data_IF_717610783669
#
_entry.id   IF_717610783669
#
_cell.length_a   1.000
_cell.length_b   1.000
_cell.length_c   1.000
_cell.angle_alpha   90.00
_cell.angle_beta   90.00
_cell.angle_gamma   90.00
#
_symmetry.space_group_name_H-M   'P 1'
#
loop_
_entity.id
_entity.type
_entity.pdbx_description
1 polymer ?
#
# COMPACT_ATOMS: atom_id res chain seq x y z
N UNK A 1 13.65 19.18 -29.35
CA UNK A 1 14.01 20.39 -27.91
C UNK A 1 12.25 20.30 -27.92
N UNK A 2 12.14 19.97 -26.73
CA UNK A 2 12.17 19.26 -25.51
C UNK A 2 10.93 18.33 -25.24
N UNK A 3 10.92 17.06 -25.09
CA UNK A 3 9.96 16.52 -23.93
C UNK A 3 10.50 15.04 -23.60
N UNK A 4 11.00 15.92 -22.55
CA UNK A 4 11.49 14.65 -21.04
C UNK A 4 10.24 14.48 -20.75
N UNK A 5 9.70 13.23 -20.39
CA UNK A 5 8.70 12.33 -19.74
C UNK A 5 9.43 12.18 -18.57
N UNK A 6 9.47 13.34 -17.49
CA UNK A 6 9.87 12.67 -16.20
C UNK A 6 9.04 12.42 -15.92
N UNK A 7 8.88 11.07 -15.14
CA UNK A 7 7.73 10.28 -14.66
C UNK A 7 7.74 10.83 -13.17
N UNK A 8 6.65 12.03 -12.99
CA UNK A 8 6.62 12.49 -11.82
C UNK A 8 6.43 11.41 -10.66
N UNK A 9 6.81 10.83 -9.35
CA UNK A 9 6.97 10.16 -8.39
C UNK A 9 5.91 10.74 -7.61
N UNK A 10 4.33 9.79 -7.66
CA UNK A 10 3.36 9.97 -7.16
C UNK A 10 2.98 9.58 -5.84
N UNK A 11 2.65 10.78 -4.79
CA UNK A 11 2.61 10.04 -3.29
C UNK A 11 1.13 9.68 -3.06
N UNK A 12 1.01 8.55 -2.84
CA UNK A 12 -0.14 8.11 -2.51
C UNK A 12 -0.81 8.18 -0.93
N UNK A 13 -1.31 8.88 -0.52
CA UNK A 13 -2.08 8.86 0.83
C UNK A 13 -3.57 7.76 1.10
N UNK A 14 -2.79 6.62 1.15
CA UNK A 14 -3.07 5.52 1.52
C UNK A 14 -4.98 5.55 2.51
N UNK A 15 -6.24 5.26 1.78
CA UNK A 15 -7.31 5.07 1.88
C UNK A 15 -8.14 6.74 2.43
N UNK A 16 -7.36 7.93 1.38
CA UNK A 16 -7.74 9.03 0.87
C UNK A 16 -7.53 9.89 2.44
N UNK A 17 -9.32 10.43 2.79
CA UNK A 17 -9.53 11.03 3.73
C UNK A 17 -9.87 10.11 5.35
N UNK A 18 -9.99 8.95 5.08
CA UNK A 18 -9.95 7.64 6.05
C UNK A 18 -9.05 7.67 6.61
N UNK A 19 -7.48 7.47 6.01
CA UNK A 19 -6.05 6.73 6.35
C UNK A 19 -6.62 5.38 6.45
N UNK A 20 -5.41 5.14 7.34
CA UNK A 20 -5.09 3.50 7.03
C UNK A 20 -6.12 3.04 8.66
N UNK A 21 -7.43 2.99 8.56
CA UNK A 21 -8.63 2.78 9.67
C UNK A 21 -9.18 2.02 9.65
N UNK A 22 -10.47 0.85 10.19
CA UNK A 22 -11.26 0.15 9.92
C UNK A 22 -12.21 0.87 9.27
N UNK A 23 -12.71 0.53 8.14
CA UNK A 23 -13.28 1.13 6.82
C UNK A 23 -14.82 0.91 7.35
N UNK A 24 -15.99 1.14 6.87
CA UNK A 24 -17.30 0.67 6.59
C UNK A 24 -17.75 -0.16 6.08
N UNK A 25 -17.10 -0.45 4.79
CA UNK A 25 -16.69 -1.58 3.71
C UNK A 25 -15.38 -1.90 3.61
N UNK A 26 -15.63 -4.01 3.97
CA UNK A 26 -14.16 -4.02 4.14
C UNK A 26 -13.28 -4.04 2.71
N UNK A 27 -14.49 -4.32 1.99
CA UNK A 27 -13.67 -3.95 0.05
C UNK A 27 -12.96 -2.63 -0.13
N UNK A 28 -13.33 -1.54 1.33
CA UNK A 28 -12.93 -0.03 0.48
C UNK A 28 -11.32 0.41 0.07
N UNK A 29 -10.17 -0.50 0.70
CA UNK A 29 -8.82 0.11 0.24
C UNK A 29 -8.80 -0.90 -1.08
N UNK A 30 -9.66 -1.88 -1.15
CA UNK A 30 -9.10 -3.03 -2.47
C UNK A 30 -10.42 -1.79 -4.21
N UNK A 31 -11.07 -1.17 -3.73
CA UNK A 31 -11.89 -0.11 -4.44
C UNK A 31 -11.08 0.84 -4.42
N UNK A 32 -10.21 1.76 -3.54
CA UNK A 32 -9.54 2.58 -3.40
C UNK A 32 -8.34 2.68 -4.35
N UNK A 33 -7.85 1.38 -4.31
CA UNK A 33 -6.34 0.71 -5.14
C UNK A 33 -7.35 1.15 -6.41
N UNK A 34 -8.06 0.18 -7.05
CA UNK A 34 -8.38 0.26 -8.11
C UNK A 34 -8.74 1.46 -8.90
N UNK A 35 -8.74 2.54 -8.57
CA UNK A 35 -8.97 4.08 -8.57
C UNK A 35 -7.74 4.43 -9.17
N UNK A 36 -6.64 3.67 -9.02
CA UNK A 36 -5.28 4.24 -8.94
C UNK A 36 -4.31 3.38 -9.76
N UNK A 37 -3.48 4.12 -10.47
CA UNK A 37 -1.87 3.64 -11.21
C UNK A 37 -1.11 3.33 -10.32
N UNK A 38 -0.21 3.22 -9.68
CA UNK A 38 1.36 2.50 -8.95
C UNK A 38 1.95 2.23 -10.14
N UNK A 39 3.21 3.18 -9.87
CA UNK A 39 4.63 2.74 -11.05
C UNK A 39 5.75 3.01 -9.72
N UNK A 40 6.87 2.11 -10.93
CA UNK A 40 8.00 1.93 -9.86
C UNK A 40 8.45 2.89 -9.39
N UNK A 41 8.85 3.52 -7.97
CA UNK A 41 9.03 5.25 -7.72
C UNK A 41 8.05 5.99 -6.86
N UNK A 42 6.36 5.33 -7.14
CA UNK A 42 5.43 6.12 -6.58
C UNK A 42 5.79 5.91 -4.70
N UNK A 43 5.40 6.53 -3.98
CA UNK A 43 5.33 6.21 -2.37
C UNK A 43 4.11 5.88 -2.00
N UNK A 44 3.85 5.42 -1.01
CA UNK A 44 2.57 5.08 -0.46
C UNK A 44 2.95 5.86 1.07
N UNK A 45 1.81 6.82 1.76
CA UNK A 45 1.55 6.77 2.93
C UNK A 45 0.81 6.56 3.97
N UNK A 46 0.33 5.92 4.80
CA UNK A 46 0.11 5.10 5.58
C UNK A 46 -0.19 6.17 6.75
N UNK A 47 -1.43 6.68 7.23
CA UNK A 47 -1.84 7.37 8.08
C UNK A 47 -2.67 7.14 8.87
N UNK A 48 -2.12 6.81 10.55
CA UNK A 48 -3.05 6.02 11.13
C UNK A 48 -2.59 7.30 12.60
N UNK A 49 -3.37 6.61 13.80
CA UNK A 49 -2.69 7.12 15.01
C UNK A 49 -1.94 6.20 15.72
N UNK A 50 -0.77 6.19 16.23
CA UNK A 50 0.62 5.13 16.28
C UNK A 50 -0.73 4.60 17.88
N UNK A 51 0.01 2.90 17.99
CA UNK A 51 -0.67 2.12 18.44
C UNK A 51 -2.01 1.63 18.01
N UNK A 52 -3.05 2.30 17.27
CA UNK A 52 -3.98 1.90 17.17
C UNK A 52 -4.19 0.28 16.29
N UNK A 53 -3.34 0.93 15.14
CA UNK A 53 -3.01 0.08 13.85
C UNK A 53 -1.22 -0.25 13.39
N UNK A 54 -1.21 -0.86 12.86
CA UNK A 54 -0.12 -1.00 12.07
C UNK A 54 -0.33 -1.25 10.81
N UNK A 55 1.51 -1.58 10.46
CA UNK A 55 1.32 -1.59 8.63
C UNK A 55 2.67 -2.76 8.65
N UNK A 56 2.14 -3.93 8.43
CA UNK A 56 2.69 -4.73 7.99
C UNK A 56 2.59 -5.31 6.13
N UNK A 57 4.27 -5.70 6.02
CA UNK A 57 4.37 -5.79 4.56
C UNK A 57 4.63 -7.54 4.91
N UNK A 58 3.92 -8.36 3.45
CA UNK A 58 4.18 -9.90 3.30
C UNK A 58 5.08 -10.04 2.16
N UNK A 59 5.32 -10.31 2.06
CA UNK A 59 5.70 -11.19 0.27
C UNK A 59 5.20 -12.17 -0.53
N UNK A 60 3.87 -12.58 0.48
CA UNK A 60 2.76 -13.29 -0.58
C UNK A 60 1.99 -13.49 -0.22
N UNK A 61 0.69 -13.73 -0.91
CA UNK A 61 -0.63 -13.47 -0.64
C UNK A 61 -1.53 -14.53 0.11
N UNK A 62 -0.82 -15.44 0.39
CA UNK A 62 -1.75 -16.53 1.46
C UNK A 62 -1.41 -15.79 2.77
N UNK A 63 -0.24 -14.98 3.42
CA UNK A 63 -0.22 -14.48 4.47
C UNK A 63 -0.82 -13.02 4.87
N UNK A 64 -0.90 -12.42 3.37
CA UNK A 64 -1.76 -11.36 3.16
C UNK A 64 -3.43 -11.56 3.47
N UNK A 65 -3.88 -13.07 2.72
CA UNK A 65 -5.35 -13.19 2.79
C UNK A 65 -5.78 -13.69 3.87
N UNK A 66 -5.18 -14.37 4.53
CA UNK A 66 -5.24 -14.94 6.14
C UNK A 66 -4.85 -13.95 7.27
N UNK A 67 -4.07 -12.98 6.97
CA UNK A 67 -3.35 -11.95 8.03
C UNK A 67 -2.67 -12.08 9.00
N UNK A 68 -1.83 -13.15 8.25
CA UNK A 68 -0.51 -14.09 9.02
C UNK A 68 1.26 -13.17 8.91
N UNK A 69 1.59 -12.71 10.05
CA UNK A 69 2.87 -12.72 9.95
C UNK A 69 3.95 -13.76 10.03
N UNK A 70 3.84 -14.18 8.95
CA UNK A 70 4.62 -15.51 9.07
C UNK A 70 6.06 -14.81 7.86
N UNK A 71 5.89 -14.58 6.53
CA UNK A 71 6.69 -13.94 6.12
C UNK A 71 6.57 -12.57 6.00
N UNK A 72 6.71 -12.13 7.16
CA UNK A 72 7.03 -10.30 7.11
C UNK A 72 8.25 -10.12 6.39
N UNK A 73 7.95 -8.80 5.88
CA UNK A 73 9.54 -8.07 4.78
C UNK A 73 9.74 -6.63 5.68
N UNK A 74 8.32 -6.25 6.16
CA UNK A 74 8.91 -4.84 7.19
C UNK A 74 7.24 -5.06 8.03
N UNK A 75 7.74 -4.10 9.39
CA UNK A 75 6.62 -3.51 9.96
C UNK A 75 6.87 -2.20 10.68
N UNK A 76 5.55 -1.52 10.50
CA UNK A 76 5.70 -0.20 10.93
C UNK A 76 4.40 0.04 11.88
N UNK A 77 5.06 0.94 12.92
CA UNK A 77 4.04 1.10 14.06
C UNK A 77 4.06 2.61 14.24
N UNK A 78 4.58 3.93 13.77
CA UNK A 78 4.81 5.20 13.96
C UNK A 78 4.01 5.67 13.57
N UNK A 79 2.43 5.59 13.10
CA UNK A 79 1.37 6.16 12.91
C UNK A 79 1.51 7.46 11.31
N UNK A 80 2.73 7.10 10.88
CA UNK A 80 2.91 8.02 9.62
C UNK A 80 4.07 7.76 8.68
N UNK A 81 4.02 6.26 8.12
CA UNK A 81 4.82 5.35 7.42
C UNK A 81 4.73 5.55 5.97
N UNK A 82 5.94 6.24 5.41
CA UNK A 82 5.66 6.08 4.19
C UNK A 82 6.68 5.15 3.57
N UNK A 83 6.72 4.51 2.39
CA UNK A 83 7.16 3.54 1.77
C UNK A 83 7.07 3.94 0.09
N UNK A 84 8.56 3.97 -0.29
CA UNK A 84 8.40 3.65 -1.36
C UNK A 84 8.22 2.17 -2.36
N UNK A 85 7.23 2.47 -3.24
CA UNK A 85 7.37 1.34 -4.35
C UNK A 85 8.39 0.92 -5.51
N UNK A 86 9.98 0.24 -4.97
CA UNK A 86 10.71 0.06 -5.66
C UNK A 86 10.72 -0.66 -6.68
N UNK A 87 10.14 -1.47 -6.45
CA UNK A 87 9.93 -2.76 -7.87
C UNK A 87 8.64 -2.95 -8.48
N UNK A 88 8.55 -3.34 -10.03
CA UNK A 88 7.26 -3.84 -10.10
C UNK A 88 6.71 -5.62 -9.99
N UNK A 89 5.28 -5.54 -9.70
CA UNK A 89 4.92 -6.25 -8.71
C UNK A 89 3.59 -6.24 -8.00
N UNK A 90 3.47 -7.42 -6.81
CA UNK A 90 2.35 -6.86 -6.03
C UNK A 90 3.09 -6.74 -4.76
N UNK A 91 2.53 -5.85 -3.91
CA UNK A 91 2.45 -5.47 -2.64
C UNK A 91 1.64 -5.93 -1.79
N UNK A 92 1.69 -6.49 -0.71
CA UNK A 92 0.81 -6.98 0.39
C UNK A 92 0.79 -6.08 1.61
N UNK A 93 0.19 -5.38 2.10
CA UNK A 93 -0.25 -4.61 3.56
C UNK A 93 -1.58 -5.54 4.40
N UNK A 94 -0.85 -5.16 5.77
CA UNK A 94 -2.26 -5.32 6.75
C UNK A 94 -1.90 -5.24 7.93
N UNK A 95 -2.76 -5.07 8.47
CA UNK A 95 -3.16 -4.12 10.07
C UNK A 95 -2.89 -5.42 11.00
N UNK A 96 -1.82 -5.89 11.84
CA UNK A 96 -1.81 -7.06 12.57
C UNK A 96 -2.20 -6.43 13.84
N UNK A 97 -3.22 -5.44 14.44
CA UNK A 97 -4.22 -5.15 15.24
C UNK A 97 -5.47 -6.18 15.53
N UNK A 98 -5.16 -6.64 16.28
CA UNK A 98 -6.59 -7.64 16.41
C UNK A 98 -7.38 -8.13 15.57
N UNK A 99 -8.33 -7.90 14.90
CA UNK A 99 -9.50 -8.13 14.38
C UNK A 99 -9.06 -7.37 12.93
N UNK A 100 -8.33 -6.77 12.83
CA UNK A 100 -7.94 -5.46 11.90
C UNK A 100 -8.28 -5.53 10.33
N UNK A 101 -7.42 -6.31 10.05
CA UNK A 101 -7.13 -7.18 8.75
C UNK A 101 -8.69 -7.83 8.63
N UNK A 102 -9.25 -8.68 9.12
CA UNK A 102 -10.26 -9.41 8.63
C UNK A 102 -11.58 -8.33 8.83
N UNK A 103 -11.13 -7.29 9.08
CA UNK A 103 -12.33 -6.29 9.42
C UNK A 103 -11.94 -5.13 7.97
N UNK A 104 -11.14 -5.42 7.11
CA UNK A 104 -11.14 -5.29 6.02
C UNK A 104 -9.63 -3.56 6.27
N UNK A 105 -9.08 -3.89 7.09
CA UNK A 105 -7.55 -2.44 7.15
C UNK A 105 -6.30 -3.56 6.19
N UNK A 106 -6.42 -3.71 5.13
CA UNK A 106 -5.73 -4.17 4.21
C UNK A 106 -5.44 -3.77 2.71
N UNK A 107 -4.72 -3.72 1.97
CA UNK A 107 -4.40 -3.64 0.70
C UNK A 107 -3.38 -4.54 -0.01
N UNK A 108 -3.68 -4.41 -1.16
CA UNK A 108 -3.22 -5.09 -2.76
C UNK A 108 -3.00 -3.84 -3.55
N UNK A 109 -1.54 -3.91 -3.35
CA UNK A 109 -1.44 -2.80 -5.01
C UNK A 109 -0.73 -3.72 -6.18
N UNK A 110 -0.96 -3.68 -7.30
CA UNK A 110 0.09 -4.10 -8.30
C UNK A 110 1.29 -2.48 -9.04
N UNK A 111 1.86 -3.01 -9.03
CA UNK A 111 2.82 -1.88 -9.26
C UNK A 111 3.96 -2.61 -10.59
N UNK A 112 3.29 -1.34 -11.73
CA UNK A 112 4.05 -1.49 -13.09
C UNK A 112 5.35 -0.81 -13.22
N UNK A 113 6.02 -1.10 -14.21
CA UNK A 113 7.64 -0.54 -14.74
C UNK A 113 7.13 0.67 -15.13
N UNK A 114 7.20 1.97 -15.17
CA UNK A 114 7.14 3.42 -16.22
C UNK A 114 7.16 2.78 -16.82
N UNK A 115 5.83 3.55 -18.24
CA UNK A 115 6.15 3.51 -19.95
C UNK A 115 7.80 4.44 -19.91
N UNK A 116 8.62 3.23 -20.44
CA UNK A 116 9.76 3.69 -20.83
C UNK A 116 9.63 4.14 -22.53
N UNK A 117 8.92 5.16 -22.47
CA UNK A 117 9.39 5.65 -24.65
C UNK A 117 10.45 5.12 -24.78
N UNK A 118 11.04 3.84 -25.81
CA UNK A 118 11.89 3.72 -25.96
C UNK A 118 12.26 4.65 -27.42
N UNK A 119 13.14 5.24 -27.48
CA UNK A 119 13.85 6.43 -28.27
C UNK A 119 13.81 5.30 -29.44
#
# INVERSE_FOLDING_TARGET
MLLECVSCKTVHVVGDQLGWNIPSRQNFFDDWAKKKTFVVGDRLVFQYHPGLDTVVMVNNKEDYENCITKNVIETYFNGNSGLTLEEAGDYYFFSSVGKHCEAGVKLHVTVTNPLKFSQ
#
